data_IF_455184690144
#
_entry.id   IF_455184690144
#
_cell.length_a   1.000
_cell.length_b   1.000
_cell.length_c   1.000
_cell.angle_alpha   90.00
_cell.angle_beta   90.00
_cell.angle_gamma   90.00
#
_symmetry.space_group_name_H-M   'P 1'
#
loop_
_entity.id
_entity.type
_entity.pdbx_description
1 polymer ?
#
# COMPACT_ATOMS: atom_id res chain seq x y z
N UNK A 1 -6.43 4.59 -0.90
CA UNK A 1 -6.36 6.25 -1.20
C UNK A 1 -5.55 6.47 -1.96
N UNK A 2 -5.45 6.36 -3.51
CA UNK A 2 -3.83 6.91 -4.05
C UNK A 2 -4.23 8.27 -3.93
N UNK A 3 -3.64 9.17 -3.24
CA UNK A 3 -3.29 10.50 -3.14
C UNK A 3 -1.95 11.05 -4.27
N UNK A 4 -1.77 12.17 -4.43
CA UNK A 4 -0.95 13.19 -5.37
C UNK A 4 -0.18 13.80 -4.56
N UNK A 5 1.30 13.24 -4.28
CA UNK A 5 2.98 13.30 -3.76
C UNK A 5 3.20 14.55 -4.33
N UNK A 6 3.58 15.08 -3.93
CA UNK A 6 4.39 16.24 -4.26
C UNK A 6 5.78 16.03 -4.40
N UNK A 7 6.48 16.59 -5.05
CA UNK A 7 8.18 16.36 -5.47
C UNK A 7 8.87 16.42 -3.99
N UNK A 8 8.40 16.93 -3.43
CA UNK A 8 9.45 17.50 -2.30
C UNK A 8 9.33 16.26 -0.97
N UNK A 9 8.21 15.58 -1.08
CA UNK A 9 8.10 14.86 -0.08
C UNK A 9 9.44 13.36 -0.13
N UNK A 10 10.00 13.02 -1.16
CA UNK A 10 10.63 11.62 -1.72
C UNK A 10 11.50 11.53 -1.10
N UNK A 11 12.39 12.60 -0.27
CA UNK A 11 13.87 12.33 0.49
C UNK A 11 14.23 12.65 2.46
N UNK A 12 15.29 11.86 2.54
CA UNK A 12 15.33 11.81 3.94
C UNK A 12 15.77 13.36 4.39
N UNK A 13 15.00 14.14 5.13
CA UNK A 13 15.60 14.89 5.80
C UNK A 13 16.65 15.52 6.29
N UNK A 14 17.61 14.63 6.63
CA UNK A 14 18.77 15.42 7.56
C UNK A 14 19.95 14.86 7.00
N UNK A 15 20.34 14.30 5.67
CA UNK A 15 21.82 14.55 5.45
C UNK A 15 22.48 14.36 4.31
N UNK A 16 21.63 14.78 2.89
CA UNK A 16 21.66 14.28 2.08
C UNK A 16 21.79 16.03 0.56
N UNK A 17 23.10 16.55 0.61
CA UNK A 17 22.78 17.79 -0.06
C UNK A 17 22.50 18.30 -1.12
N UNK A 18 21.68 17.26 -1.52
CA UNK A 18 21.12 17.40 -2.75
C UNK A 18 19.44 16.48 -3.43
N UNK A 19 18.31 17.78 -3.15
CA UNK A 19 17.18 17.40 -3.22
C UNK A 19 16.77 16.84 -4.84
N UNK A 20 16.82 15.61 -5.14
CA UNK A 20 16.64 14.99 -6.61
C UNK A 20 15.46 15.59 -7.07
N UNK A 21 15.14 16.11 -7.77
CA UNK A 21 13.73 16.28 -8.71
C UNK A 21 13.44 15.16 -9.34
N UNK A 22 11.90 14.40 -9.20
CA UNK A 22 11.75 13.32 -9.59
C UNK A 22 11.44 13.85 -11.20
N UNK A 23 12.00 12.81 -12.47
CA UNK A 23 12.10 13.07 -13.88
C UNK A 23 10.65 13.86 -14.27
N UNK A 24 10.69 15.01 -14.98
CA UNK A 24 9.42 15.78 -15.63
C UNK A 24 8.71 14.20 -16.41
N UNK A 25 7.27 14.90 -16.17
CA UNK A 25 6.32 13.95 -16.55
C UNK A 25 5.65 12.84 -16.28
N UNK A 26 6.28 12.71 -15.00
CA UNK A 26 5.92 11.43 -13.86
C UNK A 26 4.40 12.12 -13.42
N UNK A 27 3.53 11.41 -13.71
CA UNK A 27 2.53 11.77 -12.48
C UNK A 27 2.68 10.91 -11.27
N UNK A 28 3.23 11.39 -9.69
CA UNK A 28 3.24 11.15 -8.52
C UNK A 28 2.18 10.91 -7.79
N UNK A 29 2.18 9.62 -7.26
CA UNK A 29 0.90 9.07 -6.62
C UNK A 29 1.73 8.31 -5.63
N UNK A 30 0.92 8.40 -4.44
CA UNK A 30 1.37 7.58 -2.66
C UNK A 30 0.23 6.47 -2.66
N UNK A 31 0.35 5.71 -1.55
CA UNK A 31 -1.09 4.74 -1.42
C UNK A 31 -0.48 4.08 -0.26
N UNK A 32 -1.18 2.36 -0.34
CA UNK A 32 -0.88 1.87 0.76
C UNK A 32 0.20 0.87 -0.07
N UNK A 33 0.66 0.39 0.66
CA UNK A 33 1.89 -1.09 0.80
C UNK A 33 1.26 -2.73 0.59
N UNK A 34 -0.22 -2.12 0.37
CA UNK A 34 -0.86 -3.57 0.37
C UNK A 34 -1.54 -3.50 -0.83
N UNK A 35 -1.91 -3.96 -2.22
CA UNK A 35 -2.35 -4.07 -3.26
C UNK A 35 -3.01 -5.32 -4.09
N UNK A 36 -3.64 -4.98 -5.18
CA UNK A 36 -3.66 -6.01 -5.81
C UNK A 36 -4.04 -5.64 -7.51
N UNK A 37 -2.45 -6.37 -7.77
CA UNK A 37 -2.18 -6.40 -9.36
C UNK A 37 -2.42 -7.66 -9.93
N UNK A 38 -3.21 -7.13 -11.41
CA UNK A 38 -2.92 -8.57 -12.62
C UNK A 38 -2.04 -8.92 -12.96
N UNK A 39 -2.04 -10.05 -13.64
CA UNK A 39 -0.57 -10.70 -14.49
C UNK A 39 -0.07 -9.73 -15.20
N UNK A 40 -0.98 -8.81 -16.33
CA UNK A 40 -0.57 -8.31 -17.11
C UNK A 40 0.29 -6.86 -16.74
N UNK A 41 -0.36 -6.23 -15.63
CA UNK A 41 0.16 -5.06 -15.05
C UNK A 41 1.38 -5.69 -14.21
N UNK A 42 2.05 -6.89 -13.80
CA UNK A 42 3.03 -6.99 -13.06
C UNK A 42 3.97 -7.21 -14.36
N UNK A 43 3.93 -8.20 -15.21
CA UNK A 43 4.39 -8.20 -16.58
C UNK A 43 5.07 -6.93 -16.88
N UNK A 44 4.56 -5.71 -16.99
CA UNK A 44 4.57 -4.46 -18.34
C UNK A 44 5.61 -3.83 -17.23
N UNK A 45 5.16 -3.64 -15.67
CA UNK A 45 6.16 -2.97 -14.39
C UNK A 45 7.37 -4.45 -14.81
N UNK A 46 7.72 -5.32 -14.97
CA UNK A 46 8.88 -6.33 -14.60
C UNK A 46 9.91 -5.76 -16.30
N UNK A 47 8.95 -5.91 -17.68
CA UNK A 47 9.31 -4.82 -18.90
C UNK A 47 10.31 -3.79 -18.56
N UNK A 48 9.01 -2.86 -18.04
CA UNK A 48 9.83 -1.56 -17.96
C UNK A 48 11.09 -1.53 -16.64
N UNK A 49 11.36 -2.80 -15.28
CA UNK A 49 12.23 -2.22 -14.79
C UNK A 49 13.33 -2.21 -15.87
N UNK A 50 13.38 -3.38 -16.33
CA UNK A 50 14.05 -4.03 -16.93
C UNK A 50 15.06 -2.77 -17.47
N UNK A 51 13.99 -2.41 -18.62
CA UNK A 51 14.56 -1.32 -19.94
C UNK A 51 14.96 -0.03 -18.74
N UNK A 52 14.35 -0.02 -17.84
CA UNK A 52 14.80 1.50 -16.66
C UNK A 52 15.17 1.32 -15.86
N UNK A 53 16.61 0.82 -15.64
CA UNK A 53 17.21 0.55 -14.21
C UNK A 53 17.37 1.69 -13.54
N UNK A 54 17.97 3.16 -14.48
CA UNK A 54 17.98 4.11 -13.21
C UNK A 54 16.84 4.50 -12.75
N UNK A 55 15.37 4.46 -12.69
CA UNK A 55 13.99 4.45 -12.27
C UNK A 55 14.19 3.51 -11.08
N UNK A 56 14.52 2.34 -10.82
CA UNK A 56 14.33 1.59 -9.59
C UNK A 56 15.53 2.02 -9.09
N UNK A 57 17.04 2.06 -9.22
CA UNK A 57 17.60 3.28 -8.44
C UNK A 57 17.74 4.41 -7.83
N UNK A 58 16.93 4.97 -8.09
CA UNK A 58 15.83 6.00 -7.41
C UNK A 58 15.26 6.02 -6.51
N UNK A 59 14.69 4.55 -6.41
CA UNK A 59 13.95 4.73 -4.77
C UNK A 59 14.73 3.96 -3.67
N UNK A 60 16.17 3.74 -4.32
CA UNK A 60 17.14 3.28 -3.34
C UNK A 60 16.93 4.35 -2.04
N UNK A 61 17.20 5.69 -2.65
CA UNK A 61 17.08 7.17 -1.37
C UNK A 61 15.84 7.46 -1.22
N UNK A 62 15.03 7.02 -1.46
CA UNK A 62 13.29 7.71 -0.72
C UNK A 62 13.01 6.83 0.14
N UNK A 63 12.08 7.81 0.44
CA UNK A 63 11.44 7.58 1.96
C UNK A 63 9.83 6.22 1.48
N UNK A 64 9.92 5.36 2.37
CA UNK A 64 8.50 4.25 1.80
C UNK A 64 8.77 3.81 0.30
N UNK A 65 9.43 3.75 -0.19
CA UNK A 65 9.47 3.67 -1.78
C UNK A 65 8.28 2.50 -2.02
N UNK A 66 8.10 1.47 -1.43
CA UNK A 66 6.75 0.60 -1.36
C UNK A 66 5.04 1.01 -1.40
N UNK A 67 5.26 2.74 -0.65
CA UNK A 67 4.17 2.96 -0.68
C UNK A 67 4.04 4.00 -1.96
N UNK A 68 4.80 4.13 -3.06
CA UNK A 68 5.03 5.40 -4.04
C UNK A 68 5.23 4.70 -5.53
N UNK A 69 6.30 3.53 -5.23
CA UNK A 69 6.83 2.59 -6.61
C UNK A 69 5.53 2.27 -7.52
N UNK A 70 4.97 1.06 -7.03
CA UNK A 70 3.80 0.50 -7.93
C UNK A 70 2.83 1.26 -8.31
N UNK A 71 2.69 2.44 -7.36
CA UNK A 71 1.68 3.49 -7.49
C UNK A 71 2.02 4.36 -8.87
N UNK A 72 3.18 4.77 -8.54
CA UNK A 72 3.02 6.00 -9.70
C UNK A 72 3.85 5.14 -10.84
N UNK A 73 3.91 3.93 -11.10
CA UNK A 73 4.04 2.80 -12.07
C UNK A 73 3.13 2.89 -12.80
N UNK A 74 1.59 2.32 -11.78
CA UNK A 74 0.59 1.66 -12.45
C UNK A 74 -0.33 3.25 -13.20
N UNK A 75 0.06 4.70 -12.63
CA UNK A 75 -0.85 5.76 -12.94
C UNK A 75 -0.05 6.22 -14.21
N UNK A 76 1.29 5.91 -14.79
CA UNK A 76 1.68 5.96 -15.62
C UNK A 76 1.86 4.67 -17.08
N UNK A 77 0.99 3.72 -16.30
CA UNK A 77 1.05 2.55 -17.27
C UNK A 77 -0.53 2.86 -18.46
N UNK A 78 -0.10 1.83 -19.45
CA UNK A 78 -1.38 1.86 -20.31
C UNK A 78 -2.71 1.46 -19.40
N UNK A 79 -2.81 0.68 -17.53
CA UNK A 79 -3.11 0.20 -17.23
C UNK A 79 -4.25 1.92 -16.18
N UNK A 80 -3.60 2.51 -16.45
CA UNK A 80 -4.35 4.31 -15.48
C UNK A 80 -5.65 3.49 -15.55
N UNK A 81 -6.38 3.81 -16.71
CA UNK A 81 -8.08 3.71 -16.61
C UNK A 81 -8.38 2.66 -16.16
N UNK A 82 -8.13 1.59 -15.74
CA UNK A 82 -8.29 0.22 -14.66
C UNK A 82 -8.13 0.51 -14.00
N UNK A 83 -7.25 1.06 -12.87
CA UNK A 83 -7.06 1.45 -11.51
C UNK A 83 -8.46 1.64 -10.97
N UNK A 84 -8.94 0.72 -9.87
CA UNK A 84 -9.61 1.23 -8.85
C UNK A 84 -9.53 1.55 -7.67
N UNK A 85 -9.33 2.23 -7.30
CA UNK A 85 -8.71 3.30 -6.58
C UNK A 85 -9.84 2.82 -4.57
N UNK A 86 -9.37 2.02 -4.45
CA UNK A 86 -10.06 1.43 -3.19
C UNK A 86 -9.01 0.17 -2.34
N UNK A 87 -9.04 -0.03 -0.95
CA UNK A 87 -8.19 -0.71 0.07
C UNK A 87 -9.11 -1.57 -0.29
N UNK A 88 -8.36 -3.18 -0.60
CA UNK A 88 -9.36 -4.77 -0.19
C UNK A 88 -9.05 -5.05 0.96
N UNK A 89 -7.89 -4.25 1.95
CA UNK A 89 -7.48 -4.34 3.20
C UNK A 89 -8.53 -3.55 4.62
N UNK A 90 -9.16 -4.19 5.50
CA UNK A 90 -9.65 -3.51 6.30
C UNK A 90 -8.37 -2.89 6.98
N UNK A 91 -8.39 -2.06 7.70
CA UNK A 91 -7.45 -1.04 8.70
C UNK A 91 -8.05 -0.01 9.56
N UNK A 92 -7.41 -0.27 10.97
CA UNK A 92 -8.00 0.54 12.04
C UNK A 92 -7.22 1.49 11.79
N UNK A 93 -7.63 2.80 12.19
CA UNK A 93 -6.30 3.99 12.53
C UNK A 93 -7.24 4.39 13.83
N UNK A 94 -6.43 4.60 15.19
CA UNK A 94 -6.80 5.07 16.39
C UNK A 94 -6.78 6.21 16.29
N UNK A 95 -5.82 7.20 15.85
CA UNK A 95 -6.02 8.61 15.72
C UNK A 95 -5.32 9.02 13.92
N UNK A 96 -5.95 9.98 13.62
CA UNK A 96 -5.29 10.93 12.37
C UNK A 96 -3.70 10.81 12.58
N UNK A 97 -2.80 10.83 13.64
CA UNK A 97 -1.58 11.12 13.56
C UNK A 97 -0.92 9.27 14.07
N UNK A 98 -1.32 8.48 13.70
CA UNK A 98 -0.82 7.55 14.02
C UNK A 98 0.14 6.66 13.13
N UNK A 99 1.24 6.57 13.31
CA UNK A 99 2.23 6.00 12.10
C UNK A 99 1.90 4.62 11.92
N UNK A 100 1.17 3.82 12.61
CA UNK A 100 0.85 2.49 12.50
C UNK A 100 -1.13 2.27 12.52
N UNK A 101 -1.51 1.05 11.97
CA UNK A 101 -3.06 1.02 11.85
C UNK A 101 -2.62 -0.01 13.50
N UNK A 102 -3.99 0.17 14.22
CA UNK A 102 -4.08 -0.58 15.30
C UNK A 102 -4.16 -1.98 15.58
N UNK A 103 -3.61 -2.89 16.41
CA UNK A 103 -4.22 -4.28 16.43
C UNK A 103 -5.40 -4.41 16.80
N UNK A 104 -6.05 -5.29 15.62
CA UNK A 104 -7.37 -5.14 16.03
C UNK A 104 -7.85 -6.60 17.09
N UNK A 105 -8.48 -6.41 17.21
CA UNK A 105 -8.92 -7.23 19.21
C UNK A 105 -10.53 -7.90 18.73
N UNK A 106 -10.93 -9.19 19.29
CA UNK A 106 -12.36 -9.45 19.30
C UNK A 106 -13.54 -8.31 19.32
N UNK A 107 -13.00 -7.31 20.11
CA UNK A 107 -14.13 -5.90 19.97
C UNK A 107 -14.31 -5.20 18.46
N UNK A 108 -13.23 -5.77 18.11
CA UNK A 108 -13.52 -5.05 15.99
C UNK A 108 -13.62 -6.24 14.93
N UNK A 109 -14.17 -7.59 15.91
CA UNK A 109 -14.93 -8.31 15.00
C UNK A 109 -15.81 -7.77 14.12
N UNK A 110 -17.08 -7.03 14.27
CA UNK A 110 -18.11 -7.07 13.93
C UNK A 110 -17.88 -5.89 12.38
N UNK A 111 -17.11 -4.80 13.14
CA UNK A 111 -16.25 -4.17 11.77
C UNK A 111 -15.87 -4.57 10.58
N UNK A 112 -14.78 -5.71 10.94
CA UNK A 112 -14.42 -6.49 10.22
C UNK A 112 -15.41 -7.38 9.15
N UNK A 113 -16.16 -7.79 9.51
CA UNK A 113 -17.54 -8.64 9.33
C UNK A 113 -18.29 -7.75 8.34
N UNK A 114 -18.58 -6.22 8.58
CA UNK A 114 -19.19 -5.79 8.02
C UNK A 114 -18.34 -4.63 6.98
N UNK A 115 -17.28 -4.70 7.03
CA UNK A 115 -15.87 -4.03 6.20
C UNK A 115 -16.48 -4.22 4.90
N UNK A 116 -16.45 -5.25 4.47
CA UNK A 116 -16.71 -6.22 2.84
C UNK A 116 -15.20 -6.01 2.21
N UNK A 117 -14.63 -6.12 3.04
CA UNK A 117 -12.77 -6.61 2.88
C UNK A 117 -12.33 -7.73 2.38
N UNK A 118 -11.95 -8.17 1.84
CA UNK A 118 -10.74 -9.38 1.61
C UNK A 118 -10.19 -9.51 3.03
N UNK A 119 -9.51 -8.91 3.25
CA UNK A 119 -8.04 -8.92 4.39
C UNK A 119 -8.36 -8.55 5.17
N UNK A 120 -7.65 -8.13 6.39
CA UNK A 120 -7.47 -7.07 7.78
C UNK A 120 -6.21 -7.12 8.22
N UNK A 121 -5.85 -5.89 8.60
CA UNK A 121 -4.43 -6.11 9.61
C UNK A 121 -4.26 -4.91 10.28
N UNK A 122 -3.81 -4.74 11.61
CA UNK A 122 -2.97 -6.11 11.87
C UNK A 122 -3.48 -7.15 13.00
N UNK A 123 -2.86 -7.85 13.55
CA UNK A 123 -3.62 -9.29 14.16
C UNK A 123 -2.32 -9.24 15.36
N UNK A 124 -2.03 -9.55 16.37
CA UNK A 124 -1.21 -10.04 16.92
C UNK A 124 -1.51 -11.03 18.57
N UNK A 125 -0.86 -12.47 18.20
CA UNK A 125 -1.34 -13.30 18.95
C UNK A 125 -1.19 -13.50 20.17
N UNK A 126 -0.06 -12.54 20.69
CA UNK A 126 0.08 -11.70 22.18
C UNK A 126 -0.73 -11.19 22.89
N UNK A 127 -1.56 -10.55 22.02
CA UNK A 127 -2.62 -9.59 22.32
C UNK A 127 -3.91 -9.66 22.64
N UNK A 128 -4.51 -10.64 21.70
CA UNK A 128 -5.83 -11.12 21.38
C UNK A 128 -5.25 -12.24 20.18
N UNK A 129 -5.73 -13.37 20.44
CA UNK A 129 -5.50 -14.87 19.39
C UNK A 129 -7.26 -14.97 19.29
N UNK A 130 -8.28 -14.80 20.43
CA UNK A 130 -9.83 -15.12 20.03
C UNK A 130 -10.35 -14.32 19.15
N UNK A 131 -9.61 -13.16 17.75
CA UNK A 131 -10.16 -12.49 17.22
C UNK A 131 -10.33 -13.60 16.02
N UNK A 132 -8.81 -14.43 16.02
CA UNK A 132 -8.51 -15.38 14.60
C UNK A 132 -9.67 -16.30 14.56
N UNK A 133 -9.58 -17.40 15.98
CA UNK A 133 -10.40 -18.30 15.78
C UNK A 133 -12.20 -17.44 15.39
N UNK A 134 -12.60 -16.66 15.70
CA UNK A 134 -13.68 -15.69 15.38
C UNK A 134 -13.76 -15.92 13.96
N UNK A 135 -12.51 -14.84 12.96
CA UNK A 135 -12.85 -14.68 12.01
C UNK A 135 -12.30 -16.48 11.19
N UNK A 136 -11.67 -17.53 11.68
CA UNK A 136 -11.31 -18.67 11.20
C UNK A 136 -12.90 -19.62 11.02
N UNK A 137 -13.83 -19.26 12.55
CA UNK A 137 -15.36 -19.68 12.64
C UNK A 137 -16.34 -18.92 11.40
N UNK A 138 -15.99 -17.84 11.41
CA UNK A 138 -16.64 -16.82 10.35
C UNK A 138 -16.70 -17.43 8.80
N UNK A 139 -15.28 -18.17 8.38
CA UNK A 139 -15.06 -18.19 6.61
C UNK A 139 -15.40 -19.42 6.48
N UNK A 140 -14.68 -20.97 7.45
CA UNK A 140 -14.76 -21.97 8.06
C UNK A 140 -16.21 -22.64 7.64
N UNK A 141 -17.16 -21.97 8.58
CA UNK A 141 -18.57 -22.57 8.66
C UNK A 141 -18.90 -22.13 7.28
N UNK A 142 -18.94 -20.86 6.53
CA UNK A 142 -19.82 -21.47 5.60
C UNK A 142 -19.15 -22.11 3.96
N UNK A 143 -18.75 -23.01 4.47
CA UNK A 143 -17.89 -24.23 3.42
C UNK A 143 -18.32 -25.15 3.09
#
# INVERSE_FOLDING_TARGET
MYEHVENDVFFHKSLLPKRYKFPEGFALYGGSAFWCLTGESIKWINDFVKQNPKFVNRFNYTYCPDELFYQILIVNSPFKDKIINTHLTYLEWSNVNALHPKILEKNDFDKIRESEKFFARKFDMTIDSDILDMIDEMILSKS
#
